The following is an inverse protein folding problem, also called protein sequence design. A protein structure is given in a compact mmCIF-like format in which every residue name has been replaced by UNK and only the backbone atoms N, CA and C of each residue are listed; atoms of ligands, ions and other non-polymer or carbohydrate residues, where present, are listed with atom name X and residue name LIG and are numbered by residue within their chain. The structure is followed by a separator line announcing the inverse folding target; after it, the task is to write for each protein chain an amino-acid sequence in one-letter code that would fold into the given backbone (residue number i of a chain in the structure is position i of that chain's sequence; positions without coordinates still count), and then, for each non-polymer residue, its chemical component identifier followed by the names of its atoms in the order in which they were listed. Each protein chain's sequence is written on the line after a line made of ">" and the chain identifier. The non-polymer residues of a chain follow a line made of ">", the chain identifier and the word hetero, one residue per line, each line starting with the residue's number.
data_IF_402403762792
#
_entry.id   IF_402403762792
#
_cell.length_a   1.000
_cell.length_b   1.000
_cell.length_c   1.000
_cell.angle_alpha   90.00
_cell.angle_beta   90.00
_cell.angle_gamma   90.00
#
_symmetry.space_group_name_H-M   'P 1'
#
loop_
_entity.id
_entity.type
_entity.pdbx_description
1 polymer ?
#
# COMPACT_ATOMS: atom_id res chain seq x y z
N UNK A 1 -10.73 13.06 -14.15
CA UNK A 1 -9.97 12.44 -13.29
C UNK A 1 -10.47 12.08 -11.86
N UNK A 2 -11.05 11.16 -10.98
CA UNK A 2 -11.41 11.31 -10.13
C UNK A 2 -10.85 12.32 -8.85
N UNK A 3 -12.23 12.87 -8.12
CA UNK A 3 -11.87 13.95 -6.84
C UNK A 3 -11.28 13.41 -5.34
N UNK A 4 -9.98 14.21 -5.73
CA UNK A 4 -9.57 13.85 -4.27
C UNK A 4 -9.54 14.67 -2.97
N UNK A 5 -10.12 14.14 -1.91
CA UNK A 5 -10.52 14.72 -0.86
C UNK A 5 -9.05 14.83 0.32
N UNK A 6 -9.27 15.32 0.92
CA UNK A 6 -8.14 15.69 2.10
C UNK A 6 -8.35 14.53 2.87
N UNK A 7 -10.00 14.61 3.38
CA UNK A 7 -10.21 13.76 4.42
C UNK A 7 -11.36 12.23 4.01
N UNK A 8 -11.68 11.55 4.60
CA UNK A 8 -12.46 10.49 4.37
C UNK A 8 -13.94 11.12 4.52
N UNK A 9 -14.90 10.61 3.96
CA UNK A 9 -16.51 10.18 4.04
C UNK A 9 -16.54 9.63 5.66
N UNK A 10 -18.08 11.13 6.11
CA UNK A 10 -18.01 10.26 7.57
C UNK A 10 -18.21 9.17 8.09
N UNK A 11 -19.00 8.23 6.87
CA UNK A 11 -18.75 7.18 7.00
C UNK A 11 -17.80 5.68 7.17
N UNK A 12 -16.63 6.04 6.41
CA UNK A 12 -15.82 5.53 6.00
C UNK A 12 -14.51 5.48 7.23
N UNK A 13 -14.35 4.21 7.89
CA UNK A 13 -13.27 4.24 8.86
C UNK A 13 -12.40 3.03 8.74
N UNK A 14 -11.54 3.16 8.62
CA UNK A 14 -10.10 2.00 7.62
C UNK A 14 -9.81 1.87 9.34
N UNK A 15 -9.31 2.16 10.45
CA UNK A 15 -9.19 2.22 11.29
C UNK A 15 -9.01 0.39 12.20
N UNK A 16 -8.27 0.02 12.63
CA UNK A 16 -8.10 -1.56 13.59
C UNK A 16 -7.21 -2.36 13.26
N UNK A 17 -6.99 -3.78 13.88
CA UNK A 17 -5.88 -4.72 13.40
C UNK A 17 -6.37 -5.28 12.43
N UNK A 18 -5.40 -5.73 11.20
CA UNK A 18 -6.00 -6.26 10.02
C UNK A 18 -4.65 -7.52 9.46
N UNK A 19 -5.51 -8.50 10.04
CA UNK A 19 -4.88 -9.75 9.53
C UNK A 19 -4.88 -10.33 7.86
N UNK A 20 -3.79 -10.77 6.89
CA UNK A 20 -4.10 -11.33 5.78
C UNK A 20 -5.06 -12.42 5.63
N UNK A 21 -5.91 -12.25 4.98
CA UNK A 21 -6.74 -13.23 4.46
C UNK A 21 -5.69 -14.25 3.02
N UNK A 22 -5.17 -15.11 3.63
CA UNK A 22 -4.39 -16.01 3.26
C UNK A 22 -4.67 -17.28 2.34
N UNK A 23 -5.28 -17.16 1.19
CA UNK A 23 -5.12 -18.37 -0.19
C UNK A 23 -3.97 -18.84 -0.96
N UNK A 24 -4.16 -20.04 -0.98
CA UNK A 24 -3.01 -20.55 -2.45
C UNK A 24 -2.80 -19.50 -3.78
N UNK A 25 -3.89 -19.07 -3.97
CA UNK A 25 -3.67 -17.98 -5.59
C UNK A 25 -3.86 -17.03 -4.92
N UNK A 26 -3.78 -16.09 -3.57
CA UNK A 26 -3.32 -15.01 -3.36
C UNK A 26 -1.75 -14.85 -3.22
N UNK A 27 -0.70 -16.18 -2.10
CA UNK A 27 0.58 -16.44 -2.69
C UNK A 27 1.06 -16.56 -3.80
N UNK A 28 0.07 -17.22 -5.15
CA UNK A 28 0.41 -16.87 -6.03
C UNK A 28 0.93 -15.65 -6.87
N UNK A 29 -0.22 -14.82 -6.99
CA UNK A 29 -0.41 -13.91 -7.23
C UNK A 29 0.65 -12.69 -6.54
N UNK A 30 0.96 -12.96 -5.05
CA UNK A 30 2.31 -12.00 -4.79
C UNK A 30 3.03 -12.28 -4.66
N UNK A 31 3.76 -13.70 -5.03
CA UNK A 31 5.20 -14.41 -5.50
C UNK A 31 5.56 -13.36 -7.03
N UNK A 32 4.41 -13.37 -7.52
CA UNK A 32 4.54 -12.63 -9.48
C UNK A 32 4.75 -11.17 -9.17
N UNK A 33 4.08 -10.53 -8.13
CA UNK A 33 3.83 -8.99 -8.01
C UNK A 33 5.45 -8.50 -7.22
N UNK A 34 5.90 -9.90 -6.78
CA UNK A 34 7.52 -9.33 -5.90
C UNK A 34 8.29 -9.77 -6.77
N UNK A 35 7.95 -10.74 -7.59
CA UNK A 35 9.45 -11.16 -9.02
C UNK A 35 9.03 -9.88 -10.06
N UNK A 36 7.82 -9.40 -10.07
CA UNK A 36 8.14 -7.92 -11.09
C UNK A 36 8.32 -6.74 -10.24
N UNK A 37 8.62 -6.89 -8.69
CA UNK A 37 9.28 -5.56 -8.38
C UNK A 37 10.77 -6.08 -8.08
N UNK A 38 11.17 -6.83 -8.84
CA UNK A 38 12.40 -7.55 -9.11
C UNK A 38 13.34 -7.96 -7.53
N UNK A 39 12.44 -8.59 -6.48
CA UNK A 39 12.49 -9.33 -5.86
C UNK A 39 13.27 -10.36 -5.65
N UNK A 40 14.27 -10.80 -4.41
CA UNK A 40 15.52 -11.88 -5.31
C UNK A 40 14.50 -13.33 -4.86
N UNK A 41 14.75 -14.81 -5.56
CA UNK A 41 13.73 -15.92 -5.31
C UNK A 41 13.95 -16.05 -3.79
N UNK A 42 14.88 -16.07 -3.18
CA UNK A 42 14.98 -16.55 -1.99
C UNK A 42 14.18 -15.82 -0.82
N UNK A 43 14.23 -14.25 -1.31
CA UNK A 43 13.59 -13.31 -0.57
C UNK A 43 12.08 -13.31 -0.65
N UNK A 44 11.51 -13.95 -2.16
CA UNK A 44 10.28 -14.01 -2.13
C UNK A 44 9.71 -15.06 -1.20
N UNK A 45 10.47 -16.23 -1.64
CA UNK A 45 10.04 -17.38 -0.55
C UNK A 45 9.95 -17.12 1.01
N UNK A 46 10.61 -16.57 1.78
CA UNK A 46 10.82 -16.20 3.06
C UNK A 46 9.30 -15.56 3.54
N UNK A 47 9.43 -14.40 2.65
CA UNK A 47 8.36 -13.63 2.36
C UNK A 47 6.38 -14.31 2.24
N UNK A 48 6.14 -15.22 0.99
CA UNK A 48 5.42 -15.59 0.80
C UNK A 48 4.77 -16.96 1.82
N UNK A 49 6.00 -17.35 2.36
CA UNK A 49 5.39 -18.47 3.59
C UNK A 49 5.16 -17.67 5.04
N UNK A 50 5.77 -16.51 5.46
CA UNK A 50 5.77 -15.91 6.08
C UNK A 50 4.34 -14.92 6.19
N UNK A 51 3.73 -14.94 5.17
CA UNK A 51 3.04 -13.79 5.28
C UNK A 51 1.93 -13.50 6.44
N UNK A 52 1.04 -14.89 6.15
CA UNK A 52 0.40 -15.37 7.24
C UNK A 52 0.39 -14.59 8.88
N UNK A 53 1.94 -14.35 8.97
CA UNK A 53 1.87 -13.68 10.59
C UNK A 53 1.68 -12.15 10.19
N UNK A 54 2.03 -11.35 8.97
CA UNK A 54 1.85 -10.25 8.80
C UNK A 54 0.73 -9.54 9.54
N UNK A 55 0.44 -8.29 10.35
CA UNK A 55 -0.59 -7.53 10.78
C UNK A 55 -0.36 -6.25 10.45
N UNK A 56 -1.71 -5.38 10.38
CA UNK A 56 -1.39 -4.33 9.85
C UNK A 56 -2.44 -3.55 10.97
N UNK A 57 -1.97 -2.85 11.81
CA UNK A 57 -2.63 -1.63 12.36
C UNK A 57 -2.90 -0.40 12.10
N UNK A 58 -4.22 -0.33 11.20
CA UNK A 58 -4.54 1.33 10.55
C UNK A 58 -5.20 2.32 12.22
N UNK A 59 -4.77 3.18 12.08
CA UNK A 59 -5.33 4.54 13.19
C UNK A 59 -5.81 6.01 11.94
N UNK A 60 -7.00 5.80 11.49
CA UNK A 60 -7.68 7.20 10.79
C UNK A 60 -7.45 8.33 11.85
N UNK A 61 -6.79 8.97 11.66
CA UNK A 61 -6.91 10.39 12.69
C UNK A 61 -7.31 11.75 11.79
N UNK A 62 -7.54 12.76 12.84
CA UNK A 62 -7.75 13.93 12.05
C UNK A 62 -9.64 14.01 11.21
N UNK A 63 -10.16 13.07 11.20
CA UNK A 63 -10.84 13.30 10.20
C UNK A 63 -10.75 12.42 8.89
N UNK A 64 -10.07 11.19 8.99
CA UNK A 64 -8.97 10.54 7.66
C UNK A 64 -7.83 11.41 7.02
N UNK A 65 -8.11 12.56 7.57
CA UNK A 65 -6.58 13.55 6.93
C UNK A 65 -5.13 12.48 7.24
N UNK A 66 -5.28 12.09 8.51
CA UNK A 66 -3.86 11.33 8.79
C UNK A 66 -4.37 9.37 9.02
N UNK A 67 -3.43 9.03 7.48
CA UNK A 67 -3.61 7.80 8.44
C UNK A 67 -2.07 6.77 8.29
N UNK A 68 -2.52 6.56 9.91
CA UNK A 68 -1.03 6.01 10.64
C UNK A 68 -1.12 4.55 10.20
N UNK A 69 -0.35 3.96 10.01
CA UNK A 69 0.29 2.31 9.77
C UNK A 69 0.90 1.78 10.13
N UNK A 70 0.94 0.91 11.17
CA UNK A 70 1.83 0.32 12.09
C UNK A 70 1.86 -1.49 11.55
N UNK A 71 2.50 -1.95 10.30
CA UNK A 71 2.66 -3.37 10.00
C UNK A 71 3.96 -4.21 10.79
N UNK A 72 3.33 -5.29 10.84
CA UNK A 72 4.71 -6.25 11.73
C UNK A 72 4.08 -7.08 10.68
N UNK A 73 5.67 -7.42 9.84
CA UNK A 73 5.61 -8.52 8.81
C UNK A 73 7.30 -9.50 9.38
N UNK A 74 7.24 -10.64 8.81
CA UNK A 74 8.54 -11.27 8.74
C UNK A 74 9.87 -10.67 8.80
N UNK A 75 9.85 -9.95 7.85
CA UNK A 75 11.26 -9.02 7.24
C UNK A 75 11.52 -7.83 8.21
N UNK A 76 10.35 -7.88 9.26
CA UNK A 76 10.48 -6.69 10.86
C UNK A 76 9.66 -5.59 10.18
N UNK A 77 9.07 -4.92 12.10
CA UNK A 77 8.18 -3.72 12.16
C UNK A 77 8.63 -2.79 11.57
N UNK A 78 7.59 -1.71 10.58
CA UNK A 78 7.40 -0.84 9.92
C UNK A 78 6.70 -0.02 10.34
N UNK A 79 6.71 1.78 10.47
CA UNK A 79 5.38 2.64 11.14
C UNK A 79 5.27 3.77 9.60
N UNK A 80 4.44 3.83 9.33
CA UNK A 80 4.50 5.25 8.30
C UNK A 80 3.03 5.80 8.74
N UNK A 81 2.70 7.00 8.42
CA UNK A 81 2.04 7.93 8.13
C UNK A 81 1.42 8.82 7.04
N UNK A 82 0.14 8.75 6.57
CA UNK A 82 -0.04 9.51 5.17
C UNK A 82 -0.24 10.32 5.50
N UNK A 83 -0.27 11.38 5.31
CA UNK A 83 -1.38 12.79 5.04
C UNK A 83 -1.91 12.72 3.53
N UNK A 84 -3.28 13.17 3.91
CA UNK A 84 -4.19 13.26 2.51
C UNK A 84 -4.61 14.56 2.44
N UNK A 85 -4.33 14.94 1.18
CA UNK A 85 -4.74 16.41 0.77
C UNK A 85 -5.75 16.26 -0.56
N UNK A 86 -6.02 17.25 -0.80
CA UNK A 86 -7.35 17.76 -1.76
C UNK A 86 -6.41 17.72 -3.47
N UNK A 87 -6.52 18.12 -4.64
CA UNK A 87 -5.81 18.78 -5.80
C UNK A 87 -5.94 20.43 -5.64
N UNK A 88 -5.78 21.41 -4.58
CA UNK A 88 -6.00 22.44 -4.68
C UNK A 88 -4.85 23.05 -3.67
N UNK A 89 -4.42 22.04 -2.96
CA UNK A 89 -3.21 21.86 -1.86
C UNK A 89 -2.42 20.66 -1.89
N UNK A 90 -2.00 19.86 -2.74
CA UNK A 90 -1.38 18.93 -2.94
C UNK A 90 -0.11 18.84 -2.11
N UNK A 91 -0.20 17.97 -0.81
CA UNK A 91 0.93 17.57 -0.68
C UNK A 91 1.85 16.72 -0.84
N UNK A 92 2.96 16.74 -0.62
CA UNK A 92 4.10 15.72 -0.71
C UNK A 92 4.74 15.63 0.17
N UNK A 93 4.95 14.06 0.88
CA UNK A 93 5.83 14.21 2.14
C UNK A 93 6.75 13.63 2.14
N UNK A 94 7.90 13.54 2.67
CA UNK A 94 8.80 12.30 3.21
C UNK A 94 8.75 11.34 4.17
N UNK A 95 9.00 9.81 3.85
CA UNK A 95 9.11 8.35 4.74
C UNK A 95 10.15 7.77 4.46
N UNK A 96 10.63 7.03 5.90
CA UNK A 96 11.71 6.61 5.32
C UNK A 96 11.21 4.56 5.41
N UNK A 97 11.01 4.74 4.68
CA UNK A 97 10.76 3.11 4.29
C UNK A 97 11.27 1.84 4.72
N UNK A 98 10.93 0.56 4.33
CA UNK A 98 11.20 -0.84 5.14
C UNK A 98 12.74 -0.86 4.21
N UNK A 99 13.42 -0.77 3.24
CA UNK A 99 14.55 -0.99 2.67
C UNK A 99 16.01 0.22 3.31
N UNK A 100 15.13 1.26 4.18
CA UNK A 100 15.57 2.36 4.71
C UNK A 100 16.03 3.82 4.00
N UNK A 101 14.82 3.57 2.41
CA UNK A 101 15.53 4.40 1.66
C UNK A 101 13.94 5.82 1.78
N UNK A 102 14.78 6.96 1.80
CA UNK A 102 13.86 8.08 2.08
C UNK A 102 12.98 8.09 0.80
N UNK A 103 12.19 8.62 0.94
CA UNK A 103 10.82 8.19 -0.37
C UNK A 103 9.74 9.31 -0.55
N UNK A 104 9.64 9.64 -1.59
CA UNK A 104 8.40 10.86 -1.48
C UNK A 104 6.91 10.23 -1.65
N UNK A 105 6.07 10.30 -1.09
CA UNK A 105 4.55 10.23 -0.87
C UNK A 105 3.82 11.16 -1.12
N UNK A 106 2.72 11.04 -1.54
CA UNK A 106 1.02 11.79 -1.95
C UNK A 106 0.16 10.45 -1.33
N UNK A 107 -1.05 11.39 -0.60
CA UNK A 107 -1.82 10.07 -0.34
C UNK A 107 -3.62 11.38 -0.46
N UNK A 108 -4.31 11.07 -0.74
CA UNK A 108 -5.74 11.26 -1.23
C UNK A 108 -6.54 10.23 -1.17
N UNK A 109 -8.05 10.92 -0.59
CA UNK A 109 -9.32 10.19 -1.07
C UNK A 109 -9.47 10.03 -2.24
N UNK A 110 -10.46 9.29 -2.48
CA UNK A 110 -11.34 9.30 -3.86
C UNK A 110 -12.69 8.71 -3.59
N UNK A 111 -13.39 8.89 -4.53
CA UNK A 111 -14.62 7.94 -4.85
C UNK A 111 -15.78 8.55 -3.28
N UNK A 112 -15.98 9.79 -3.15
CA UNK A 112 -16.25 10.72 -2.35
C UNK A 112 -15.62 10.74 -1.20
N UNK A 113 -14.59 9.85 -0.62
CA UNK A 113 -14.04 9.42 0.97
C UNK A 113 -13.46 8.22 1.22
N UNK A 114 -13.95 7.33 -0.19
CA UNK A 114 -14.44 6.19 0.63
C UNK A 114 -13.11 4.83 0.28
N UNK A 115 -11.98 5.42 -0.76
CA UNK A 115 -11.27 4.89 -0.96
C UNK A 115 -9.72 5.80 -0.71
N UNK A 116 -9.21 5.12 0.12
CA UNK A 116 -7.83 5.98 0.73
C UNK A 116 -6.20 5.46 -0.72
N UNK A 117 -6.07 6.42 -1.41
CA UNK A 117 -4.87 6.19 -2.43
C UNK A 117 -3.68 7.08 -1.85
N UNK A 118 -2.77 6.05 -2.44
CA UNK A 118 -0.95 6.45 -1.82
C UNK A 118 -0.54 6.28 -3.55
N UNK A 119 0.92 7.22 -3.37
CA UNK A 119 1.71 7.12 -4.39
C UNK A 119 2.78 7.36 -3.73
N UNK A 120 4.02 5.91 -3.93
CA UNK A 120 5.18 6.40 -3.08
C UNK A 120 6.43 6.24 -4.35
N UNK A 121 7.02 7.13 -4.10
CA UNK A 121 7.67 7.22 -5.49
C UNK A 121 9.34 7.92 -4.91
N UNK A 122 10.34 7.95 -6.05
CA UNK A 122 11.90 8.53 -5.52
C UNK A 122 12.66 7.18 -4.89
N UNK A 123 12.41 6.16 -4.60
CA UNK A 123 13.36 5.01 -4.74
C UNK A 123 14.67 4.89 -5.39
N UNK A 124 15.50 5.31 -5.12
CA UNK A 124 16.97 5.08 -5.90
C UNK A 124 17.26 3.76 -6.76
N UNK A 125 16.55 2.82 -5.81
CA UNK A 125 16.70 1.63 -6.46
C UNK A 125 16.15 1.06 -7.73
N UNK A 126 14.62 1.47 -7.70
CA UNK A 126 13.40 1.21 -8.27
C UNK A 126 13.54 2.30 -9.69
N UNK A 127 14.48 3.19 -9.77
CA UNK A 127 14.61 4.46 -11.26
C UNK A 127 13.96 4.63 -11.20
N UNK A 128 12.94 5.19 -11.14
CA UNK A 128 11.79 6.41 -11.28
C UNK A 128 10.31 5.55 -11.34
N UNK A 129 10.05 4.27 -10.92
CA UNK A 129 9.32 3.47 -10.95
C UNK A 129 8.29 4.07 -9.85
N UNK A 130 6.87 4.04 -9.57
CA UNK A 130 6.19 4.26 -8.85
C UNK A 130 5.24 3.41 -7.79
N UNK A 131 5.28 2.85 -6.80
CA UNK A 131 4.24 2.01 -6.06
C UNK A 131 2.65 3.06 -6.03
N UNK A 132 2.14 2.38 -6.32
CA UNK A 132 0.66 2.44 -5.95
C UNK A 132 -0.53 1.83 -5.17
N UNK A 133 -1.04 2.76 -3.96
CA UNK A 133 -1.81 1.75 -3.04
C UNK A 133 -3.15 1.96 -2.87
N UNK A 134 -4.43 1.22 -2.84
CA UNK A 134 -5.52 1.84 -2.58
C UNK A 134 -5.81 1.27 -1.68
N UNK A 135 -6.62 1.33 -0.29
CA UNK A 135 -7.10 0.94 0.42
C UNK A 135 -8.78 1.42 0.84
N UNK A 136 -9.71 0.37 0.68
CA UNK A 136 -11.13 0.49 1.06
C UNK A 136 -11.40 -0.98 1.38
N UNK A 137 -12.65 -0.76 2.36
CA UNK A 137 -13.40 -1.37 2.87
C UNK A 137 -13.85 -2.27 1.84
N UNK A 138 -14.58 -3.69 1.92
CA UNK A 138 -15.38 -4.17 1.40
C UNK A 138 -16.48 -4.26 0.94
N UNK A 139 -17.28 -3.95 -0.23
CA UNK A 139 -18.87 -3.50 0.34
C UNK A 139 -19.87 -4.71 0.29
N UNK A 140 -19.03 -5.64 0.27
CA UNK A 140 -19.71 -6.82 0.92
C UNK A 140 -19.57 -6.92 2.42
N UNK A 141 -18.67 -6.63 2.83
CA UNK A 141 -17.81 -7.18 4.52
C UNK A 141 -17.00 -5.86 5.03
N UNK A 142 -17.69 -5.44 5.73
CA UNK A 142 -17.35 -4.27 6.81
C UNK A 142 -15.62 -4.31 7.41
N UNK A 143 -16.07 -5.97 7.91
CA UNK A 143 -14.81 -5.96 8.73
C UNK A 143 -13.71 -6.81 7.75
N UNK A 144 -13.70 -6.67 6.05
CA UNK A 144 -12.70 -6.73 5.07
C UNK A 144 -11.85 -5.81 4.81
N UNK A 145 -10.79 -5.31 4.83
CA UNK A 145 -10.29 -4.40 4.43
C UNK A 145 -9.52 -4.99 2.82
N UNK A 146 -9.82 -4.15 2.06
CA UNK A 146 -9.39 -4.39 0.35
C UNK A 146 -8.11 -3.49 0.09
N UNK A 147 -6.73 -4.14 -0.15
CA UNK A 147 -5.60 -2.79 -0.51
C UNK A 147 -4.80 -3.21 -2.05
N UNK A 148 -5.54 -2.70 -2.65
CA UNK A 148 -4.60 -2.82 -4.23
C UNK A 148 -3.62 -2.35 -4.27
N UNK A 149 -2.35 -3.23 -4.99
CA UNK A 149 -1.04 -2.71 -4.64
C UNK A 149 -0.42 -2.89 -6.43
N UNK A 150 -0.22 -1.49 -6.65
CA UNK A 150 0.90 -1.47 -8.09
C UNK A 150 2.07 -1.01 -8.15
N UNK A 151 2.58 -1.63 -8.65
CA UNK A 151 3.88 -1.33 -9.27
C UNK A 151 3.54 -0.97 -10.72
N UNK A 152 4.34 0.34 -11.12
CA UNK A 152 4.81 1.37 -12.38
C UNK A 152 6.03 1.43 -12.53
N UNK A 153 6.53 0.76 -13.53
CA UNK A 153 7.86 0.89 -14.11
C UNK A 153 7.99 2.45 -14.88
N UNK A 154 9.17 3.26 -14.37
CA UNK A 154 9.44 4.41 -15.49
C UNK A 154 9.28 3.91 -16.93
N UNK A 155 8.52 4.97 -17.18
CA UNK A 155 8.50 4.12 -19.16
C UNK A 155 10.14 5.06 -19.88
N UNK A 156 10.79 5.73 -19.28
CA UNK A 156 12.12 6.56 -19.50
C UNK A 156 13.27 5.74 -19.13
N UNK A 157 13.06 4.47 -18.44
CA UNK A 157 13.73 3.35 -18.19
C UNK A 157 13.97 2.25 -19.38
N UNK A 158 14.92 1.71 -19.74
CA UNK A 158 15.22 1.13 -20.47
C UNK A 158 14.95 -0.34 -20.40
N UNK A 159 14.64 -0.91 -21.77
CA UNK A 159 14.11 -2.70 -21.90
C UNK A 159 15.00 -3.38 -20.72
N UNK A 160 15.91 -2.97 -20.29
CA UNK A 160 16.79 -4.13 -19.43
C UNK A 160 16.71 -3.76 -18.22
N UNK A 161 15.47 -2.70 -17.31
CA UNK A 161 15.38 -3.02 -15.84
C UNK A 161 14.66 -4.51 -15.91
N UNK A 162 15.07 -4.98 -15.09
CA UNK A 162 14.63 -6.25 -13.93
C UNK A 162 13.19 -5.63 -13.67
N UNK A 163 12.66 -4.55 -13.33
CA UNK A 163 11.53 -4.35 -12.37
C UNK A 163 10.70 -4.15 -13.96
N UNK A 164 8.97 -4.76 -13.55
CA UNK A 164 8.32 -4.84 -14.58
C UNK A 164 6.69 -4.70 -13.43
N UNK A 165 6.08 -4.23 -14.58
CA UNK A 165 4.24 -3.75 -14.09
C UNK A 165 4.12 -5.05 -13.35
N UNK A 166 3.23 -4.45 -11.72
CA UNK A 166 2.65 -5.88 -10.80
C UNK A 166 1.96 -5.21 -10.73
N UNK A 167 0.87 -6.20 -9.97
CA UNK A 167 -0.58 -5.20 -9.83
C UNK A 167 -0.38 -6.93 -8.65
N UNK A 168 -1.03 -6.70 -7.51
CA UNK A 168 -1.69 -7.60 -6.33
C UNK A 168 -3.10 -7.29 -5.37
N UNK A 169 -3.81 -7.90 -4.85
CA UNK A 169 -5.28 -7.77 -4.35
C UNK A 169 -4.97 -8.60 -2.99
N UNK A 170 -4.75 -7.49 -2.34
CA UNK A 170 -4.80 -8.36 -0.90
C UNK A 170 -6.32 -7.66 -0.13
N UNK A 171 -6.61 -8.90 0.67
CA UNK A 171 -7.52 -8.62 1.52
C UNK A 171 -7.11 -9.09 3.32
N UNK A 172 -7.49 -8.34 3.89
CA UNK A 172 -7.26 -8.67 5.29
C UNK A 172 -8.60 -8.69 5.99
N UNK A 173 -8.23 -9.17 6.65
CA UNK A 173 -9.90 -9.37 7.76
C UNK A 173 -9.40 -8.60 9.19
N UNK A 174 -10.24 -8.03 9.78
CA UNK A 174 -10.06 -7.22 11.09
C UNK A 174 -10.15 -8.14 12.38
N UNK A 175 -9.36 -8.20 12.53
CA UNK A 175 -8.60 -8.83 14.47
C UNK A 175 -8.39 -8.15 15.55
N UNK A 176 -9.74 -7.74 16.06
CA UNK A 176 -9.66 -7.14 17.46
C UNK A 176 -8.73 -6.00 17.65
#
# INVERSE_FOLDING_TARGET
>A
SPTRKATASPNTDLSGTWAPIVTPSFKSEYDDYLKNCSQSFMFRKVIVNGIEYQRETIRQLDNGQSLEIIAQNPAGNWNRTLIASDSSNPLNTTIVDPDKDTVNVEAWWEDDGTKHKSLLRGKPRVKGGVFETVRYLDVEDEDVLVCESKFLPSEFESSSSSFKYGSVLWKFRRVA
#
